data_IF_175838619507
#
_entry.id   IF_175838619507
#
_cell.length_a   1.000
_cell.length_b   1.000
_cell.length_c   1.000
_cell.angle_alpha   90.00
_cell.angle_beta   90.00
_cell.angle_gamma   90.00
#
_symmetry.space_group_name_H-M   'P 1'
#
loop_
_entity.id
_entity.type
_entity.pdbx_description
1 polymer ?
#
# COMPACT_ATOMS: atom_id res chain seq x y z
N UNK A 1 2.87 13.21 60.29
CA UNK A 1 2.75 12.38 59.33
C UNK A 1 1.49 12.58 58.35
N UNK A 2 1.69 14.05 57.46
CA UNK A 2 0.44 13.84 56.74
C UNK A 2 0.73 14.03 55.32
N UNK A 3 0.71 13.01 54.44
CA UNK A 3 1.18 13.08 53.16
C UNK A 3 -0.04 13.33 52.28
N UNK A 4 -0.14 14.64 51.31
CA UNK A 4 -0.72 15.13 50.57
C UNK A 4 -0.72 14.42 49.34
N UNK A 5 -2.43 13.44 48.81
CA UNK A 5 -2.28 12.96 47.88
C UNK A 5 -3.08 13.99 46.84
N UNK A 6 -1.62 14.18 45.60
CA UNK A 6 -1.75 14.77 44.38
C UNK A 6 -2.65 14.11 43.54
N UNK A 7 -4.23 14.33 43.46
CA UNK A 7 -4.75 13.94 42.57
C UNK A 7 -3.81 14.01 40.81
N UNK A 8 -3.36 13.33 40.40
CA UNK A 8 -2.74 13.08 38.95
C UNK A 8 -3.99 13.65 38.13
N UNK A 9 -3.79 14.93 37.87
CA UNK A 9 -5.16 14.96 36.57
C UNK A 9 -5.05 13.95 35.44
N UNK A 10 -5.94 13.65 35.02
CA UNK A 10 -5.92 12.46 33.66
C UNK A 10 -5.29 13.37 32.66
N UNK A 11 -4.28 12.61 32.44
CA UNK A 11 -3.14 13.13 30.90
C UNK A 11 -4.16 13.42 30.02
N UNK A 12 -4.80 14.17 29.52
CA UNK A 12 -5.51 15.07 28.30
C UNK A 12 -4.28 13.50 26.90
N UNK A 13 -4.76 12.93 26.72
CA UNK A 13 -3.87 12.00 25.69
C UNK A 13 -3.66 13.01 24.45
N UNK A 14 -2.24 13.26 24.42
CA UNK A 14 -1.89 13.96 23.43
C UNK A 14 -2.25 13.93 21.91
N UNK A 15 -2.93 14.03 21.34
CA UNK A 15 -3.70 13.83 19.88
C UNK A 15 -2.75 14.20 19.29
N UNK A 16 -1.87 13.02 19.32
CA UNK A 16 -0.16 12.88 18.13
C UNK A 16 -0.99 13.22 17.08
N UNK A 17 -0.65 14.72 15.87
CA UNK A 17 -0.84 14.46 14.57
C UNK A 17 -0.11 13.26 13.75
N UNK A 18 -0.74 12.67 13.12
CA UNK A 18 -0.42 11.81 12.42
C UNK A 18 -0.01 12.39 11.34
N UNK A 19 1.61 11.96 11.51
CA UNK A 19 2.61 12.29 10.37
C UNK A 19 2.49 11.56 9.25
N UNK A 20 3.02 11.96 7.69
CA UNK A 20 2.83 10.48 6.57
C UNK A 20 4.28 10.20 7.31
N UNK A 21 4.10 8.90 7.01
CA UNK A 21 5.43 8.19 7.46
C UNK A 21 6.16 7.85 6.45
N UNK A 22 6.02 8.17 5.21
CA UNK A 22 7.11 7.42 4.00
C UNK A 22 7.55 8.88 3.66
N UNK A 23 8.74 9.32 3.83
CA UNK A 23 9.48 10.14 3.36
C UNK A 23 9.81 10.09 1.64
N UNK A 24 9.19 10.24 1.08
CA UNK A 24 9.18 9.93 -0.74
C UNK A 24 10.31 10.16 -1.89
N UNK A 25 11.11 11.58 -0.96
CA UNK A 25 12.28 12.31 -1.52
C UNK A 25 13.35 11.33 -1.66
N UNK A 26 13.35 10.20 -0.58
CA UNK A 26 14.45 9.46 -0.22
C UNK A 26 14.51 8.04 -1.28
N UNK A 27 13.52 8.37 -2.25
CA UNK A 27 13.64 7.38 -3.32
C UNK A 27 14.18 7.62 -5.00
N UNK A 28 14.38 6.57 -5.67
CA UNK A 28 14.99 7.61 -6.94
C UNK A 28 13.61 6.91 -7.55
N UNK A 29 12.45 7.95 -8.28
CA UNK A 29 11.04 8.11 -8.67
C UNK A 29 11.28 8.67 -10.24
N UNK A 30 12.58 7.70 -10.35
CA UNK A 30 12.66 7.68 -12.18
C UNK A 30 11.67 6.93 -12.64
N UNK A 31 10.91 7.60 -13.74
CA UNK A 31 9.89 7.31 -14.52
C UNK A 31 10.44 6.20 -15.53
N UNK A 32 11.66 6.00 -16.01
CA UNK A 32 12.16 4.80 -16.72
C UNK A 32 12.70 3.90 -15.82
N UNK A 33 12.36 2.59 -16.31
CA UNK A 33 13.12 1.22 -16.04
C UNK A 33 14.42 1.25 -16.34
N UNK A 34 15.96 0.83 -15.75
CA UNK A 34 17.04 0.45 -15.79
C UNK A 34 17.09 -0.49 -16.92
N UNK A 35 17.85 -0.54 -17.34
CA UNK A 35 18.11 -1.69 -18.09
C UNK A 35 18.12 -3.03 -17.81
N UNK A 36 18.94 -2.99 -16.09
CA UNK A 36 18.73 -3.99 -15.30
C UNK A 36 17.22 -4.50 -15.19
N UNK A 37 16.61 -3.80 -14.43
CA UNK A 37 15.29 -3.97 -14.16
C UNK A 37 14.35 -4.17 -15.42
N UNK A 38 14.40 -3.81 -16.82
CA UNK A 38 13.64 -3.70 -17.52
C UNK A 38 13.90 -5.26 -17.76
N UNK A 39 15.10 -6.12 -17.60
CA UNK A 39 15.55 -7.24 -17.88
C UNK A 39 14.77 -7.69 -17.58
N UNK A 40 15.11 -7.69 -15.91
CA UNK A 40 14.20 -8.47 -15.21
C UNK A 40 12.86 -8.80 -14.99
N UNK A 41 12.28 -7.76 -15.44
CA UNK A 41 10.83 -7.83 -15.53
C UNK A 41 10.20 -7.93 -17.08
N UNK A 42 11.37 -8.30 -18.17
CA UNK A 42 10.87 -8.85 -19.56
C UNK A 42 10.84 -10.37 -19.72
N UNK A 43 11.92 -10.67 -18.88
CA UNK A 43 12.48 -12.10 -19.18
C UNK A 43 12.51 -12.91 -18.05
N UNK A 44 12.93 -12.55 -16.83
CA UNK A 44 12.74 -13.12 -15.63
C UNK A 44 11.55 -13.27 -15.07
N UNK A 45 10.47 -12.42 -14.63
CA UNK A 45 9.41 -12.08 -14.03
C UNK A 45 8.53 -13.11 -15.06
N UNK A 46 8.69 -13.31 -16.11
CA UNK A 46 7.37 -14.25 -16.51
C UNK A 46 8.33 -15.80 -16.15
N UNK A 47 8.92 -15.88 -16.55
CA UNK A 47 9.68 -17.37 -16.05
C UNK A 47 9.65 -17.65 -14.32
N UNK A 48 9.91 -16.77 -13.80
CA UNK A 48 9.43 -17.26 -12.56
C UNK A 48 7.98 -17.73 -12.46
N UNK A 49 6.90 -16.95 -12.61
CA UNK A 49 5.22 -17.24 -13.09
C UNK A 49 4.97 -18.19 -13.23
N UNK A 50 5.88 -18.74 -14.73
CA UNK A 50 5.87 -19.93 -15.28
C UNK A 50 6.08 -20.96 -13.93
N UNK A 51 7.28 -21.12 -13.44
CA UNK A 51 7.74 -22.31 -13.17
C UNK A 51 7.69 -22.43 -11.82
N UNK A 52 7.30 -21.38 -10.77
CA UNK A 52 7.20 -21.23 -9.54
C UNK A 52 5.16 -21.43 -9.08
N UNK A 53 5.39 -22.03 -7.94
CA UNK A 53 4.08 -22.16 -7.28
C UNK A 53 3.76 -21.65 -6.84
N UNK A 54 4.22 -20.52 -5.91
CA UNK A 54 4.46 -19.79 -4.98
C UNK A 54 4.37 -18.41 -5.06
N UNK A 55 4.11 -17.24 -4.43
CA UNK A 55 4.23 -15.95 -5.01
C UNK A 55 5.77 -15.68 -4.47
N UNK A 56 5.48 -15.58 -2.91
CA UNK A 56 6.88 -15.91 -2.69
C UNK A 56 8.59 -16.29 -3.31
N UNK A 57 7.79 -17.54 -4.00
CA UNK A 57 9.41 -18.18 -4.79
C UNK A 57 9.33 -17.46 -5.92
N UNK A 58 8.00 -16.82 -6.68
CA UNK A 58 8.12 -16.00 -7.92
C UNK A 58 9.32 -14.64 -7.76
N UNK A 59 8.63 -13.59 -6.54
CA UNK A 59 9.72 -13.12 -5.75
C UNK A 59 11.42 -13.06 -5.55
N UNK A 60 11.65 -13.94 -4.92
CA UNK A 60 12.56 -15.09 -4.76
C UNK A 60 13.80 -15.20 -6.26
N UNK A 61 12.96 -15.36 -7.26
CA UNK A 61 13.88 -15.41 -8.39
C UNK A 61 14.00 -13.78 -8.78
N UNK A 62 13.52 -12.89 -8.37
CA UNK A 62 13.69 -11.05 -9.04
C UNK A 62 14.18 -10.71 -8.30
N UNK A 63 15.93 -10.56 -8.60
CA UNK A 63 16.65 -9.79 -8.24
C UNK A 63 16.90 -8.17 -9.06
N UNK A 64 17.76 -7.84 -8.09
CA UNK A 64 17.91 -5.77 -8.90
C UNK A 64 16.83 -5.26 -8.93
N UNK A 65 15.81 -5.21 -8.08
CA UNK A 65 14.50 -4.55 -8.09
C UNK A 65 14.32 -3.70 -6.93
N UNK A 66 15.31 -4.02 -6.11
CA UNK A 66 15.55 -2.76 -4.92
C UNK A 66 15.27 -1.69 -4.78
N UNK A 67 15.32 -0.47 -6.21
CA UNK A 67 14.55 0.05 -6.07
C UNK A 67 13.46 1.14 -6.58
N UNK A 68 12.34 -0.50 -6.64
CA UNK A 68 11.18 -0.34 -7.08
C UNK A 68 10.70 -1.22 -5.53
N UNK A 69 10.97 -2.00 -5.36
CA UNK A 69 10.62 -2.59 -4.18
C UNK A 69 10.62 -2.00 -3.08
N UNK A 70 11.68 -1.49 -2.62
CA UNK A 70 12.38 -0.59 -0.93
C UNK A 70 10.80 0.10 -1.01
N UNK A 71 10.26 1.04 -1.49
CA UNK A 71 9.17 1.92 -1.43
C UNK A 71 8.27 1.32 -1.16
N UNK A 72 7.47 0.28 -2.13
CA UNK A 72 6.81 -0.85 -1.93
C UNK A 72 6.53 -1.39 -0.29
N UNK A 73 7.72 -1.75 0.26
CA UNK A 73 8.03 -2.35 1.42
C UNK A 73 7.74 -1.52 2.66
N UNK A 74 8.86 -0.40 2.38
CA UNK A 74 8.18 0.78 3.17
C UNK A 74 6.92 0.80 3.87
N UNK A 75 5.88 0.87 2.74
CA UNK A 75 4.67 1.27 2.16
C UNK A 75 4.15 0.32 2.99
N UNK A 76 3.96 -0.95 2.66
CA UNK A 76 3.42 -2.03 3.21
C UNK A 76 3.83 -2.59 4.57
N UNK A 77 4.97 -1.91 5.29
CA UNK A 77 5.70 -1.96 6.23
C UNK A 77 4.54 -1.01 7.79
N UNK A 78 4.26 0.58 6.80
CA UNK A 78 3.55 1.04 7.03
C UNK A 78 2.43 1.34 7.39
N UNK A 79 1.65 0.06 7.04
CA UNK A 79 -0.18 -0.34 7.25
C UNK A 79 -0.29 -1.07 8.23
N UNK A 80 -1.34 -1.04 9.06
CA UNK A 80 -1.69 -1.57 9.76
C UNK A 80 -2.51 -2.47 9.19
N UNK A 81 -1.63 -4.25 9.63
CA UNK A 81 -2.27 -5.30 9.60
C UNK A 81 -1.49 -6.20 9.78
N UNK A 82 -2.29 -7.44 8.98
CA UNK A 82 -1.34 -8.89 9.27
C UNK A 82 -0.78 -8.58 7.81
N UNK A 83 0.32 -8.83 7.75
CA UNK A 83 1.38 -9.12 6.67
C UNK A 83 1.17 -10.01 4.89
N UNK A 84 -0.09 -10.31 5.05
CA UNK A 84 -0.61 -11.55 4.15
C UNK A 84 -0.74 -11.48 2.79
N UNK A 85 -0.89 -9.80 2.57
CA UNK A 85 -1.53 -9.41 0.81
C UNK A 85 0.40 -8.82 0.25
N UNK A 86 1.19 -9.04 1.03
CA UNK A 86 2.29 -8.44 0.97
C UNK A 86 3.31 -8.86 -0.54
N UNK A 87 3.26 -9.86 -0.47
CA UNK A 87 4.08 -10.61 -1.87
C UNK A 87 3.45 -10.39 -2.81
N UNK A 88 1.78 -10.46 -2.78
CA UNK A 88 0.89 -9.95 -3.96
C UNK A 88 0.90 -8.80 -4.33
N UNK A 89 0.76 -7.33 -3.30
CA UNK A 89 0.95 -6.47 -3.95
C UNK A 89 2.24 -6.26 -4.57
N UNK A 90 3.58 -6.74 -4.26
CA UNK A 90 4.85 -6.44 -5.20
C UNK A 90 4.85 -7.24 -6.24
N UNK A 91 4.14 -8.43 -6.33
CA UNK A 91 4.01 -8.89 -8.12
C UNK A 91 2.81 -8.29 -8.68
N UNK A 92 2.03 -7.97 -7.96
CA UNK A 92 0.73 -6.91 -8.75
C UNK A 92 1.77 -5.39 -9.40
N UNK A 93 2.09 -4.96 -8.44
CA UNK A 93 2.95 -3.75 -8.85
C UNK A 93 4.12 -3.84 -10.22
N UNK A 94 4.80 -4.54 -9.57
CA UNK A 94 6.01 -5.59 -10.89
C UNK A 94 5.69 -5.87 -12.19
N UNK A 95 4.21 -6.31 -12.23
CA UNK A 95 3.46 -7.12 -13.21
C UNK A 95 3.33 -5.57 -14.08
N UNK A 96 2.53 -4.38 -13.73
CA UNK A 96 2.39 -3.26 -14.03
C UNK A 96 3.36 -2.51 -14.71
N UNK A 97 4.39 -2.71 -13.91
CA UNK A 97 5.58 -1.93 -14.65
C UNK A 97 6.53 -2.60 -15.61
N UNK A 98 6.34 -4.06 -15.84
CA UNK A 98 6.64 -4.88 -16.93
C UNK A 98 5.93 -4.12 -18.24
N UNK A 99 4.67 -4.73 -17.92
CA UNK A 99 3.05 -4.34 -19.29
C UNK A 99 3.43 -2.96 -19.73
N UNK A 100 3.86 -1.76 -18.66
CA UNK A 100 3.78 -0.66 -18.99
C UNK A 100 5.15 0.09 -19.23
N UNK A 101 6.08 -0.76 -19.41
CA UNK A 101 7.71 -0.37 -19.28
C UNK A 101 8.22 1.04 -18.49
N UNK A 102 7.53 0.88 -17.65
CA UNK A 102 7.41 2.02 -16.59
C UNK A 102 7.72 1.74 -14.88
N UNK A 103 8.38 2.49 -14.61
CA UNK A 103 8.38 2.76 -13.27
C UNK A 103 6.41 3.42 -12.62
N UNK A 104 6.26 2.80 -11.61
CA UNK A 104 4.36 3.06 -11.33
C UNK A 104 4.74 4.63 -10.48
N UNK A 105 5.77 5.31 -10.36
CA UNK A 105 5.90 6.81 -10.21
C UNK A 105 5.69 7.47 -11.38
N UNK A 106 5.54 6.81 -12.37
CA UNK A 106 5.15 7.55 -13.72
C UNK A 106 3.79 7.10 -14.21
N UNK A 107 3.04 6.15 -13.36
CA UNK A 107 1.57 5.94 -13.58
C UNK A 107 0.46 6.84 -14.06
N UNK A 108 -0.38 7.75 -14.72
CA UNK A 108 -1.43 8.42 -14.69
C UNK A 108 -2.20 7.82 -13.83
N UNK A 109 -3.15 8.58 -13.84
CA UNK A 109 -4.66 8.03 -13.14
C UNK A 109 -5.36 6.84 -13.92
N UNK A 110 -5.49 7.21 -15.06
CA UNK A 110 -6.25 5.91 -16.01
C UNK A 110 -5.14 4.88 -15.63
N UNK A 111 -3.95 4.66 -15.44
CA UNK A 111 -2.92 3.96 -14.99
C UNK A 111 -3.19 2.83 -13.73
N UNK A 112 -3.79 3.82 -12.54
CA UNK A 112 -3.97 3.62 -11.20
C UNK A 112 -5.04 2.80 -10.94
N UNK A 113 -6.26 3.39 -12.08
CA UNK A 113 -7.37 3.08 -12.28
C UNK A 113 -7.66 1.45 -12.46
N UNK A 114 -6.85 1.14 -13.26
CA UNK A 114 -6.78 -0.11 -13.83
C UNK A 114 -6.07 -0.94 -12.96
N UNK A 115 -4.90 -0.81 -12.57
CA UNK A 115 -4.36 -1.54 -11.69
C UNK A 115 -5.29 -1.55 -9.98
N UNK A 116 -6.11 -0.70 -9.45
CA UNK A 116 -6.48 -0.08 -8.75
C UNK A 116 -7.81 -1.21 -8.61
N UNK A 117 -8.65 -0.89 -9.22
CA UNK A 117 -9.98 -1.30 -10.17
C UNK A 117 -10.87 -0.60 -9.72
N UNK A 118 -12.01 -0.17 -10.23
CA UNK A 118 -12.96 0.70 -9.51
C UNK A 118 -14.24 -0.07 -8.53
N UNK A 119 -14.26 -1.63 -9.27
CA UNK A 119 -15.19 -2.52 -7.89
C UNK A 119 -14.43 -3.49 -8.07
N UNK A 120 -14.38 -4.30 -7.24
CA UNK A 120 -13.91 -5.51 -6.16
C UNK A 120 -13.70 -6.27 -7.61
N UNK A 121 -15.07 -6.96 -8.83
CA UNK A 121 -14.92 -7.42 -9.79
C UNK A 121 -13.72 -6.70 -10.53
N UNK A 122 -13.92 -5.76 -11.04
CA UNK A 122 -12.82 -5.06 -12.05
C UNK A 122 -11.25 -5.55 -11.70
N UNK A 123 -10.89 -5.44 -10.41
CA UNK A 123 -9.87 -5.61 -9.17
C UNK A 123 -9.44 -7.07 -9.66
N UNK A 124 -10.20 -7.88 -9.31
CA UNK A 124 -10.22 -9.53 -9.94
C UNK A 124 -9.74 -9.63 -11.22
N UNK A 125 -10.33 -9.05 -12.09
CA UNK A 125 -10.31 -9.59 -13.68
C UNK A 125 -8.93 -9.00 -14.06
N UNK A 126 -8.60 -7.31 -13.09
CA UNK A 126 -7.45 -6.70 -13.53
C UNK A 126 -6.02 -7.76 -13.04
N UNK A 127 -5.93 -8.30 -12.64
CA UNK A 127 -4.96 -9.30 -11.47
C UNK A 127 -5.19 -10.98 -12.31
N UNK A 128 -3.51 -11.30 -12.34
CA UNK A 128 -3.08 -12.98 -12.91
C UNK A 128 -1.81 -12.63 -12.03
N UNK A 129 -1.64 -13.71 -10.55
CA UNK A 129 -2.62 -14.55 -10.55
C UNK A 129 -3.97 -14.07 -9.74
N UNK A 130 -5.07 -14.48 -9.69
CA UNK A 130 -6.20 -14.00 -8.68
C UNK A 130 -5.82 -13.46 -7.33
N UNK A 131 -6.48 -12.68 -7.06
CA UNK A 131 -6.70 -12.43 -5.79
C UNK A 131 -7.36 -13.34 -5.24
N UNK A 132 -7.06 -13.42 -3.51
CA UNK A 132 -7.49 -14.42 -2.97
C UNK A 132 -8.69 -13.62 -2.29
N UNK A 133 -8.83 -12.63 -1.44
CA UNK A 133 -9.84 -11.99 -0.46
C UNK A 133 -10.47 -10.52 -1.09
N UNK A 134 -9.89 -9.97 -2.03
CA UNK A 134 -10.18 -8.80 -1.84
C UNK A 134 -9.20 -7.75 -0.91
N UNK A 135 -8.73 -8.22 0.18
CA UNK A 135 -7.27 -7.54 1.21
C UNK A 135 -6.44 -6.62 0.42
N UNK A 136 -6.22 -7.39 -0.43
CA UNK A 136 -4.80 -7.06 -1.89
C UNK A 136 -5.54 -5.63 -1.71
N UNK A 137 -6.59 -5.83 -2.71
CA UNK A 137 -6.90 -4.18 -3.16
C UNK A 137 -6.84 -3.55 -2.27
N UNK A 138 -7.36 -3.33 -1.12
CA UNK A 138 -7.00 -2.50 0.04
C UNK A 138 -5.78 -2.35 0.37
N UNK A 139 -4.97 -2.97 0.80
CA UNK A 139 -3.08 -2.94 0.83
C UNK A 139 -2.46 -2.01 -0.31
N UNK A 140 -2.92 -2.76 -1.75
CA UNK A 140 -2.44 -1.55 -2.89
C UNK A 140 -2.69 -0.68 -3.02
N UNK A 141 -4.07 -0.19 -2.89
CA UNK A 141 -4.70 1.42 -2.65
C UNK A 141 -3.90 2.13 -1.40
N UNK A 142 -3.36 1.82 -0.27
CA UNK A 142 -3.00 2.14 0.34
C UNK A 142 -1.49 2.44 0.13
N UNK A 143 -0.77 1.26 -0.39
CA UNK A 143 0.41 1.43 -0.67
C UNK A 143 0.15 2.86 -1.63
N UNK A 144 -0.18 3.09 -2.75
CA UNK A 144 -0.54 3.70 -3.92
C UNK A 144 -0.68 5.28 -2.92
N UNK A 145 -1.41 5.17 -2.13
CA UNK A 145 -1.38 6.21 -1.54
C UNK A 145 -0.70 7.20 -0.73
N UNK A 146 -0.28 6.23 -0.02
CA UNK A 146 1.40 6.25 0.82
C UNK A 146 2.24 7.01 0.41
N UNK A 147 2.23 6.14 -0.60
CA UNK A 147 4.02 6.61 -2.05
C UNK A 147 3.56 7.85 -2.47
N UNK A 148 2.24 8.63 -2.28
CA UNK A 148 1.68 9.51 -3.09
C UNK A 148 1.50 10.09 -5.03
N UNK A 149 1.35 7.94 -4.85
CA UNK A 149 1.00 7.81 -6.34
C UNK A 149 -0.16 8.21 -6.75
N UNK A 150 -1.69 7.78 -6.46
CA UNK A 150 -2.82 7.90 -6.02
C UNK A 150 -3.50 8.51 -4.94
N UNK A 151 -4.33 10.24 -4.89
CA UNK A 151 -4.85 10.41 -4.71
C UNK A 151 -6.23 10.99 -4.49
N UNK A 152 -6.97 10.26 -5.30
CA UNK A 152 -8.13 10.26 -6.01
C UNK A 152 -9.13 9.17 -5.45
N UNK A 153 -8.90 9.13 -4.03
CA UNK A 153 -10.16 8.08 -3.34
C UNK A 153 -11.37 8.28 -3.47
N UNK A 154 -11.83 9.26 -3.70
CA UNK A 154 -13.62 9.05 -4.06
C UNK A 154 -13.71 8.76 -5.45
N UNK A 155 -12.73 8.50 -6.51
CA UNK A 155 -13.03 8.47 -7.91
C UNK A 155 -12.37 6.68 -8.00
N UNK A 156 -12.38 5.96 -6.69
CA UNK A 156 -11.89 4.42 -7.11
C UNK A 156 -13.21 3.85 -6.57
N UNK A 157 -14.63 4.61 -6.23
CA UNK A 157 -15.84 3.32 -6.61
C UNK A 157 -15.86 3.00 -5.40
N UNK A 158 -16.42 1.31 -5.45
CA UNK A 158 -16.67 0.51 -3.97
C UNK A 158 -15.53 0.28 -3.52
N UNK A 159 -15.17 1.31 -2.09
CA UNK A 159 -14.21 0.96 -1.78
C UNK A 159 -15.20 0.93 0.01
N UNK A 160 -14.52 -0.07 1.03
CA UNK A 160 -14.69 0.20 2.50
C UNK A 160 -13.76 0.98 2.91
N UNK A 161 -13.98 2.69 2.85
CA UNK A 161 -13.83 3.46 3.10
C UNK A 161 -13.01 3.61 4.71
N UNK A 162 -13.92 3.13 5.19
CA UNK A 162 -13.56 2.58 6.94
C UNK A 162 -12.39 2.12 7.42
N UNK A 163 -12.48 0.96 6.28
CA UNK A 163 -11.35 -0.31 6.83
C UNK A 163 -10.32 0.11 6.10
N UNK A 164 -10.07 1.13 4.97
CA UNK A 164 -8.74 1.32 4.53
C UNK A 164 -8.03 2.87 5.16
N UNK A 165 -9.15 3.52 5.45
CA UNK A 165 -8.85 4.61 6.40
C UNK A 165 -8.11 3.59 7.58
N UNK A 166 -8.32 2.86 8.31
CA UNK A 166 -7.95 2.42 9.45
C UNK A 166 -6.68 1.62 9.27
N UNK A 167 -6.77 1.10 8.27
CA UNK A 167 -4.93 0.49 7.28
C UNK A 167 -3.86 1.72 7.39
N UNK A 168 -4.26 2.67 7.06
CA UNK A 168 -3.76 3.80 6.56
C UNK A 168 -3.35 4.61 8.04
N UNK A 169 -4.69 5.41 8.61
CA UNK A 169 -4.47 6.18 10.01
C UNK A 169 -4.28 5.47 11.21
N UNK A 170 -3.99 3.66 11.08
CA UNK A 170 -4.32 3.01 13.02
C UNK A 170 -6.21 3.33 13.14
N UNK A 171 -5.94 1.70 13.66
CA UNK A 171 -7.70 1.66 14.07
C UNK A 171 -8.09 2.57 15.62
N UNK A 172 -6.78 2.58 16.16
CA UNK A 172 -7.10 4.01 17.78
C UNK A 172 -7.38 5.25 17.32
N UNK A 173 -6.27 5.30 16.65
CA UNK A 173 -6.72 7.05 16.24
C UNK A 173 -8.34 7.53 15.52
N UNK A 174 -8.50 6.64 14.36
CA UNK A 174 -9.67 6.78 13.88
C UNK A 174 -11.25 6.25 15.09
N UNK A 175 -10.79 5.25 15.97
CA UNK A 175 -12.06 5.25 16.88
C UNK A 175 -11.99 6.76 17.94
N UNK A 176 -10.82 7.41 18.04
CA UNK A 176 -10.90 8.24 18.92
C UNK A 176 -11.48 9.39 18.37
N UNK A 177 -11.38 9.66 16.83
CA UNK A 177 -12.20 10.73 16.38
C UNK A 177 -13.49 10.52 16.12
N UNK A 178 -13.91 9.51 16.21
CA UNK A 178 -15.14 8.94 15.55
C UNK A 178 -16.07 8.97 17.17
N UNK A 179 -15.34 8.75 18.59
CA UNK A 179 -15.91 9.25 19.65
C UNK A 179 -16.30 10.84 19.19
N UNK A 180 -14.96 11.62 19.66
CA UNK A 180 -15.46 12.78 19.28
C UNK A 180 -16.62 13.59 18.65
N UNK A 181 -16.42 13.35 17.50
CA UNK A 181 -17.68 13.41 16.55
C UNK A 181 -19.02 12.83 16.96
N UNK A 182 -19.34 12.05 17.77
CA UNK A 182 -20.53 11.70 18.38
C UNK A 182 -21.23 12.71 19.52
N UNK A 183 -19.90 13.21 20.35
CA UNK A 183 -19.90 13.91 21.64
C UNK A 183 -20.22 15.03 20.99
N UNK A 184 -20.21 15.60 19.77
CA UNK A 184 -20.57 17.22 19.69
C UNK A 184 -21.54 17.47 18.89
N UNK A 185 -22.54 16.74 19.14
CA UNK A 185 -24.18 16.75 18.65
C UNK A 185 -25.20 16.92 19.78
#
# INVERSE_FOLDING_TARGET
MMASKAALAPAVGSTSLWTWPIEITNYDRRSRLTATEQRVLTQDLPLAVANERTIGAMLGRLSRLDRLLAPIDDALAAVDGTHLYDDRVRLMLLQYCAVRNQSFWAWDATAWHIVLGTTQAAFFAAHVPKPHAGGERHALIAVAYLLRCFNDIPDLGEVKRVALAEKIFGKERLAGIRANVKSGV
#
